data_IF_068413156463
#
_entry.id   IF_068413156463
#
_cell.length_a   1.000
_cell.length_b   1.000
_cell.length_c   1.000
_cell.angle_alpha   90.00
_cell.angle_beta   90.00
_cell.angle_gamma   90.00
#
_symmetry.space_group_name_H-M   'P 1'
#
loop_
_entity.id
_entity.type
_entity.pdbx_description
1 polymer ?
#
# COMPACT_ATOMS: atom_id res chain seq x y z
N UNK A 1 -1.74 -7.62 7.15
CA UNK A 1 -2.85 -8.55 6.81
C UNK A 1 -4.06 -8.59 6.60
N UNK A 2 -5.10 -9.22 5.76
CA UNK A 2 -5.93 -9.00 5.62
C UNK A 2 -6.87 -9.99 6.84
N UNK A 3 -8.28 -9.50 6.79
CA UNK A 3 -8.94 -10.62 8.40
C UNK A 3 -9.00 -11.98 7.91
N UNK A 4 -9.00 -12.36 6.78
CA UNK A 4 -8.88 -13.36 5.99
C UNK A 4 -7.73 -14.61 6.24
N UNK A 5 -6.42 -13.48 6.06
CA UNK A 5 -5.31 -14.47 6.74
C UNK A 5 -4.66 -14.39 4.86
N UNK A 6 -5.27 -14.75 4.06
CA UNK A 6 -5.46 -14.93 2.63
C UNK A 6 -4.22 -13.95 1.87
N UNK A 7 -4.39 -12.36 2.05
CA UNK A 7 -3.60 -11.80 1.55
C UNK A 7 -2.77 -10.80 2.59
N UNK A 8 -1.77 -9.94 2.25
CA UNK A 8 -0.92 -8.99 2.83
C UNK A 8 -0.90 -7.91 1.82
N UNK A 9 -1.12 -6.72 2.41
CA UNK A 9 -0.72 -5.21 1.97
C UNK A 9 0.80 -4.66 2.73
N UNK A 10 1.71 -4.62 2.02
CA UNK A 10 3.08 -3.93 2.28
C UNK A 10 3.16 -2.43 1.54
N UNK A 11 4.18 -1.32 2.22
CA UNK A 11 5.15 -0.85 1.21
C UNK A 11 6.44 -1.61 0.75
N UNK A 12 6.35 -0.92 -0.22
CA UNK A 12 7.98 -1.50 -0.99
C UNK A 12 8.26 -0.41 -1.86
N UNK A 13 9.86 -0.31 -1.91
CA UNK A 13 10.18 0.35 -2.55
C UNK A 13 11.45 -0.11 -3.53
N UNK A 14 11.51 0.23 -4.49
CA UNK A 14 12.65 -0.26 -6.05
C UNK A 14 13.82 0.37 -5.84
N UNK A 15 13.85 1.77 -4.91
CA UNK A 15 15.53 2.16 -5.05
C UNK A 15 15.30 2.23 -4.26
N UNK A 16 16.53 2.26 -3.26
CA UNK A 16 17.30 2.67 -1.72
C UNK A 16 18.45 3.68 -1.96
N UNK A 17 18.03 4.87 -2.85
CA UNK A 17 18.93 6.30 -3.57
C UNK A 17 18.55 7.26 -2.16
N UNK A 18 19.48 7.78 -1.17
CA UNK A 18 19.32 8.52 -0.35
C UNK A 18 18.74 9.23 -0.99
N UNK A 19 18.39 10.42 -1.95
CA UNK A 19 17.22 11.12 -2.62
C UNK A 19 16.07 10.85 -3.21
N UNK A 20 15.93 9.71 -3.25
CA UNK A 20 14.60 9.26 -3.87
C UNK A 20 13.59 8.50 -2.56
N UNK A 21 14.16 9.01 -1.36
CA UNK A 21 13.10 8.34 0.21
C UNK A 21 11.41 8.64 -0.25
N UNK A 22 10.88 8.98 -1.20
CA UNK A 22 9.86 8.88 -1.78
C UNK A 22 8.69 8.55 -2.73
N UNK A 23 9.33 7.21 -2.91
CA UNK A 23 8.20 6.48 -4.09
C UNK A 23 8.66 5.39 -2.78
N UNK A 24 7.64 5.03 -2.20
CA UNK A 24 6.83 3.93 -1.56
C UNK A 24 5.99 3.70 -2.08
N UNK A 25 5.49 2.28 -3.09
CA UNK A 25 4.25 1.88 -3.48
C UNK A 25 3.85 0.51 -2.65
N UNK A 26 2.37 0.69 -2.34
CA UNK A 26 1.54 -0.57 -2.06
C UNK A 26 1.32 -1.58 -2.63
N UNK A 27 2.42 -2.29 -2.46
CA UNK A 27 1.75 -3.95 -2.60
C UNK A 27 0.98 -4.82 -2.04
N UNK A 28 -0.11 -5.86 -2.87
CA UNK A 28 -0.58 -6.85 -2.57
C UNK A 28 0.67 -8.33 -2.65
N UNK A 29 0.22 -8.97 -1.67
CA UNK A 29 0.60 -10.35 -1.69
C UNK A 29 -0.70 -11.89 -1.40
N UNK A 30 -0.65 -12.15 -2.47
CA UNK A 30 -1.95 -13.13 -2.45
C UNK A 30 -0.88 -14.77 -1.61
N UNK A 31 -1.19 -14.93 -0.44
CA UNK A 31 -0.27 -15.72 0.46
C UNK A 31 -0.32 -17.23 -0.16
N UNK A 32 -1.50 -17.72 -0.55
CA UNK A 32 -1.35 -19.24 -1.09
C UNK A 32 -0.47 -19.51 -2.69
N UNK A 33 -0.24 -18.18 -3.48
CA UNK A 33 0.61 -18.61 -4.55
C UNK A 33 1.76 -17.56 -4.64
N UNK A 34 1.69 -16.93 -3.66
CA UNK A 34 3.00 -15.99 -3.40
C UNK A 34 3.16 -14.87 -4.86
N UNK A 35 1.74 -14.66 -5.38
CA UNK A 35 1.68 -13.32 -6.37
C UNK A 35 1.29 -12.09 -5.53
N UNK A 36 2.48 -11.29 -6.15
CA UNK A 36 2.73 -9.72 -6.07
C UNK A 36 1.84 -8.72 -6.75
N UNK A 37 1.30 -7.84 -6.38
CA UNK A 37 -0.01 -6.94 -7.23
C UNK A 37 0.63 -5.65 -6.62
N UNK A 38 1.69 -4.54 -7.68
CA UNK A 38 1.40 -3.16 -7.21
C UNK A 38 -0.29 -2.53 -7.70
N UNK A 39 -0.24 -2.05 -6.22
CA UNK A 39 -2.20 -1.17 -6.36
C UNK A 39 -2.02 0.25 -6.39
N UNK A 40 -0.70 0.46 -6.56
CA UNK A 40 -0.50 2.14 -6.85
C UNK A 40 0.92 2.20 -7.37
N UNK A 41 0.80 4.27 -7.86
CA UNK A 41 1.94 4.23 -8.95
C UNK A 41 1.82 5.87 -8.64
N UNK A 42 2.77 6.21 -8.09
CA UNK A 42 2.85 7.65 -7.35
C UNK A 42 3.88 8.63 -7.14
N UNK A 43 4.24 9.56 -6.92
CA UNK A 43 5.27 10.51 -6.68
C UNK A 43 5.45 10.82 -5.33
N UNK A 44 4.79 10.14 -4.50
CA UNK A 44 4.56 10.62 -2.72
C UNK A 44 4.98 9.52 -2.18
N UNK A 45 5.60 9.84 -0.80
CA UNK A 45 5.80 8.29 -0.23
C UNK A 45 4.18 7.74 1.40
N UNK A 46 3.72 6.50 0.50
CA UNK A 46 2.52 6.03 0.98
C UNK A 46 2.60 5.03 2.58
N UNK A 47 1.73 5.44 3.34
CA UNK A 47 2.13 4.61 4.70
C UNK A 47 0.45 4.30 5.50
N UNK A 48 0.60 4.16 6.41
CA UNK A 48 -0.74 4.09 7.94
C UNK A 48 -1.87 2.84 6.72
N UNK A 49 -1.12 1.88 6.47
CA UNK A 49 -1.97 0.79 6.13
C UNK A 49 -3.46 0.18 6.98
N UNK A 50 -4.38 0.36 6.11
CA UNK A 50 -4.92 -0.46 7.28
C UNK A 50 -6.45 -1.43 6.47
N UNK A 51 -6.47 -1.97 6.58
CA UNK A 51 -7.73 -3.06 5.82
C UNK A 51 -9.06 -2.78 6.52
N UNK A 52 -10.11 -2.94 5.21
CA UNK A 52 -11.53 -2.78 5.97
C UNK A 52 -11.86 -4.15 6.61
N UNK A 53 -13.07 -4.13 7.63
CA UNK A 53 -12.94 -5.37 8.30
C UNK A 53 -13.56 -6.59 7.08
N UNK A 54 -14.71 -6.27 6.03
CA UNK A 54 -14.44 -6.78 5.08
C UNK A 54 -13.61 -7.76 4.27
N UNK A 55 -12.21 -7.21 4.37
CA UNK A 55 -10.96 -7.81 3.47
C UNK A 55 -10.84 -7.06 2.29
N UNK A 56 -12.28 -6.10 1.57
CA UNK A 56 -12.19 -5.88 0.40
C UNK A 56 -11.65 -4.59 0.13
N UNK A 57 -11.51 -3.66 0.92
CA UNK A 57 -10.98 -2.59 0.79
C UNK A 57 -9.90 -1.79 1.78
N UNK A 58 -9.09 -1.31 1.80
CA UNK A 58 -7.96 -0.78 2.14
C UNK A 58 -8.28 0.44 2.35
N UNK A 59 -7.83 1.43 3.25
CA UNK A 59 -6.77 2.71 3.47
C UNK A 59 -5.51 3.39 3.60
N UNK A 60 -5.63 4.16 2.81
CA UNK A 60 -3.43 4.38 3.32
C UNK A 60 -3.86 6.03 2.94
N UNK A 61 -2.18 6.60 3.68
CA UNK A 61 -2.21 8.08 3.84
C UNK A 61 -1.01 7.97 2.97
N UNK A 62 -1.07 8.90 2.22
CA UNK A 62 0.18 10.24 1.29
C UNK A 62 0.36 10.86 2.11
N UNK A 63 1.73 11.09 1.98
CA UNK A 63 2.46 11.98 2.96
C UNK A 63 2.69 13.22 1.82
N UNK A 64 1.65 14.18 1.54
CA UNK A 64 1.95 15.18 0.33
C UNK A 64 2.68 16.32 1.73
N UNK A 65 3.77 16.64 1.43
CA UNK A 65 4.73 17.78 1.81
C UNK A 65 3.75 19.11 2.88
N UNK A 66 3.28 19.18 2.78
CA UNK A 66 1.97 20.23 3.20
C UNK A 66 0.82 20.15 3.86
N UNK A 67 0.21 19.20 3.94
CA UNK A 67 -0.98 18.31 4.65
C UNK A 67 -1.03 16.82 3.97
N UNK A 68 -1.06 15.87 4.66
CA UNK A 68 -1.53 14.31 4.44
C UNK A 68 -2.81 14.61 3.84
N UNK A 69 -3.10 13.69 2.99
CA UNK A 69 -4.08 13.37 2.20
C UNK A 69 -4.69 12.12 2.93
N UNK A 70 -6.14 11.43 3.07
CA UNK A 70 -6.32 9.94 3.01
C UNK A 70 -7.12 9.56 2.10
N UNK A 71 -6.56 8.43 1.62
CA UNK A 71 -7.41 7.66 0.53
C UNK A 71 -7.27 6.37 0.73
N UNK A 72 -8.81 6.01 -0.20
CA UNK A 72 -9.64 4.67 -0.23
C UNK A 72 -8.99 4.12 -1.30
N UNK A 73 -8.73 2.78 -1.48
CA UNK A 73 -9.23 1.70 -2.87
C UNK A 73 -9.41 0.89 -2.00
N UNK A 74 -10.49 0.44 -3.19
CA UNK A 74 -11.51 -0.98 -3.20
C UNK A 74 -11.18 -1.99 -4.17
N UNK A 75 -10.68 -2.95 -3.46
CA UNK A 75 -10.80 -4.19 -4.61
C UNK A 75 -11.81 -5.37 -4.72
N UNK A 76 -11.87 -5.03 -5.86
CA UNK A 76 -13.15 -5.78 -6.86
C UNK A 76 -13.14 -7.42 -7.18
#
# INVERSE_FOLDING_TARGET
MAPSGDRILFTSRTENRRNQQNRSEIQLLEVATGTMLQLTDNSAPEGRLSWAPDGRSFAYMLALMVNGSCFLIRYG
#
